data_IF_486017254108
#
_entry.id   IF_486017254108
#
_cell.length_a   1.000
_cell.length_b   1.000
_cell.length_c   1.000
_cell.angle_alpha   90.00
_cell.angle_beta   90.00
_cell.angle_gamma   90.00
#
_symmetry.space_group_name_H-M   'P 1'
#
loop_
_entity.id
_entity.type
_entity.pdbx_description
1 polymer ?
#
# COMPACT_ATOMS: atom_id res chain seq x y z
N UNK A 1 6.94 -0.98 -22.51
CA UNK A 1 6.83 -0.66 -21.58
C UNK A 1 5.59 -1.33 -21.22
N UNK A 2 5.37 -1.80 -20.13
CA UNK A 2 4.14 -2.28 -19.63
C UNK A 2 3.70 -1.50 -19.05
N UNK A 3 2.27 -1.18 -19.61
CA UNK A 3 0.91 -0.27 -19.17
C UNK A 3 0.64 -0.44 -17.35
N UNK A 4 0.83 0.50 -16.46
CA UNK A 4 0.00 -0.40 -15.15
C UNK A 4 -1.05 1.06 -15.01
N UNK A 5 -2.40 0.38 -14.50
CA UNK A 5 -3.50 1.34 -14.16
C UNK A 5 -3.29 1.52 -12.58
N UNK A 6 -2.62 2.70 -12.32
CA UNK A 6 -2.47 2.77 -11.13
C UNK A 6 -4.04 2.96 -10.29
N UNK A 7 -5.05 3.72 -10.92
CA UNK A 7 -6.30 3.95 -10.67
C UNK A 7 -6.95 2.92 -10.50
N UNK A 8 -6.32 1.48 -10.48
CA UNK A 8 -7.30 0.40 -10.41
C UNK A 8 -6.68 -0.40 -8.88
N UNK A 9 -5.86 0.57 -8.39
CA UNK A 9 -4.96 0.05 -7.02
C UNK A 9 -6.22 -0.24 -6.16
N UNK A 10 -5.87 -1.42 -5.16
CA UNK A 10 -6.97 -2.02 -4.44
C UNK A 10 -6.49 -2.19 -2.86
N UNK A 11 -6.86 -2.25 -2.12
CA UNK A 11 -6.30 -2.81 -0.89
C UNK A 11 -6.32 -4.50 -0.94
N UNK A 12 -4.93 -5.25 -0.62
CA UNK A 12 -5.16 -6.85 -0.39
C UNK A 12 -5.50 -6.76 0.55
N UNK A 13 -4.93 -6.60 1.83
CA UNK A 13 -4.12 -6.79 3.44
C UNK A 13 -3.46 -6.15 4.09
N UNK A 14 -3.57 -6.27 5.17
CA UNK A 14 -2.61 -5.72 6.15
C UNK A 14 -1.89 -6.97 6.80
N UNK A 15 -1.12 -6.85 7.46
CA UNK A 15 0.46 -7.91 7.84
C UNK A 15 0.76 -7.51 8.80
N UNK A 16 0.76 -7.71 9.92
CA UNK A 16 1.62 -7.58 11.69
C UNK A 16 2.62 -8.01 11.48
N UNK A 17 3.03 -8.77 10.67
CA UNK A 17 4.37 -10.00 10.62
C UNK A 17 4.84 -10.37 8.98
N UNK A 18 6.08 -10.66 9.26
CA UNK A 18 6.71 -10.98 7.73
C UNK A 18 5.83 -12.32 6.77
N UNK A 19 5.43 -13.13 8.11
CA UNK A 19 4.60 -14.33 7.75
C UNK A 19 3.06 -13.91 7.12
N UNK A 20 2.88 -13.29 7.51
CA UNK A 20 1.18 -12.51 6.44
C UNK A 20 1.23 -11.86 5.62
N UNK A 21 2.28 -11.43 5.46
CA UNK A 21 2.88 -10.85 4.32
C UNK A 21 2.10 -11.78 2.73
N UNK A 22 1.64 -11.46 1.74
CA UNK A 22 1.43 -12.45 0.54
C UNK A 22 2.80 -12.43 -0.02
N UNK A 23 3.04 -13.87 -0.57
CA UNK A 23 3.78 -14.13 -1.42
C UNK A 23 4.55 -13.46 -2.29
N UNK A 24 6.01 -13.50 -2.00
CA UNK A 24 6.62 -12.47 -2.69
C UNK A 24 7.11 -13.34 -4.35
N UNK A 25 5.93 -12.29 -4.94
CA UNK A 25 5.91 -12.66 -6.56
C UNK A 25 5.90 -11.28 -7.70
N UNK A 26 6.25 -11.12 -8.36
CA UNK A 26 6.14 -10.01 -9.25
C UNK A 26 6.74 -8.92 -8.98
N UNK A 27 6.40 -7.71 -8.85
CA UNK A 27 6.55 -6.46 -8.23
C UNK A 27 5.92 -5.64 -7.28
N UNK A 28 7.13 -4.87 -6.52
CA UNK A 28 6.86 -4.60 -5.90
C UNK A 28 7.48 -2.70 -5.21
N UNK A 29 6.74 -2.20 -5.21
CA UNK A 29 7.77 -0.85 -4.39
C UNK A 29 6.60 -0.01 -3.14
N UNK A 30 7.90 -0.90 -2.40
CA UNK A 30 7.58 -0.41 -1.04
C UNK A 30 7.86 1.44 -0.38
N UNK A 31 6.46 1.97 -0.07
CA UNK A 31 6.54 3.01 0.88
C UNK A 31 6.85 3.17 2.17
N UNK A 32 8.22 4.01 2.29
CA UNK A 32 8.87 4.06 3.76
C UNK A 32 8.79 5.12 4.20
N UNK A 33 8.54 5.66 5.55
CA UNK A 33 9.21 7.23 6.00
C UNK A 33 8.10 7.39 7.18
N UNK A 34 9.05 8.37 7.93
CA UNK A 34 8.03 8.59 9.34
C UNK A 34 6.37 8.98 9.45
N UNK A 35 6.18 9.71 8.49
CA UNK A 35 4.64 10.07 8.61
C UNK A 35 3.66 9.31 8.21
N UNK A 36 3.25 8.23 8.74
CA UNK A 36 2.41 7.98 7.85
C UNK A 36 1.02 8.85 6.99
N UNK A 37 0.64 9.56 7.49
CA UNK A 37 0.09 10.71 6.58
C UNK A 37 0.91 11.21 5.15
N UNK A 38 1.91 11.40 5.48
CA UNK A 38 2.52 11.49 4.03
C UNK A 38 2.69 10.30 2.82
N UNK A 39 2.73 9.41 3.84
CA UNK A 39 2.79 8.24 2.92
C UNK A 39 1.18 7.51 2.38
N UNK A 40 0.42 7.76 2.94
CA UNK A 40 -0.75 7.18 2.71
C UNK A 40 -1.55 8.52 1.37
N UNK A 41 -0.88 9.96 1.87
CA UNK A 41 -0.89 11.30 0.77
C UNK A 41 -0.37 10.42 -0.75
N UNK A 42 0.55 10.24 -0.32
CA UNK A 42 1.57 9.64 -1.74
C UNK A 42 0.84 8.76 -2.32
N UNK A 43 0.67 7.67 -1.50
CA UNK A 43 -0.35 6.27 -2.34
C UNK A 43 -1.48 7.21 -2.78
N UNK A 44 -2.72 7.81 -2.18
CA UNK A 44 -3.80 8.51 -2.74
C UNK A 44 -3.63 9.03 -3.74
N UNK A 45 -2.70 9.95 -4.10
CA UNK A 45 -2.48 10.80 -5.00
C UNK A 45 -1.74 10.27 -6.13
N UNK A 46 -0.68 9.20 -6.53
CA UNK A 46 -0.59 8.28 -7.31
C UNK A 46 -1.35 7.54 -7.87
N UNK A 47 -2.56 6.65 -7.62
CA UNK A 47 -3.59 5.71 -7.43
C UNK A 47 -4.93 7.20 -8.19
N UNK A 48 -4.46 8.43 -7.92
CA UNK A 48 -5.87 8.93 -8.23
C UNK A 48 -7.17 8.64 -6.95
N UNK A 49 -7.00 8.06 -5.76
CA UNK A 49 -7.76 7.73 -4.87
C UNK A 49 -8.07 7.94 -3.85
N UNK A 50 -9.14 9.13 -3.02
CA UNK A 50 -9.05 9.98 -1.87
C UNK A 50 -8.76 9.06 -0.58
N UNK A 51 -9.38 7.35 -0.70
CA UNK A 51 -9.49 6.78 0.61
C UNK A 51 -8.88 5.42 0.71
N UNK A 52 -7.80 5.32 -0.55
CA UNK A 52 -7.44 3.52 -0.45
C UNK A 52 -6.58 3.72 0.82
N UNK A 53 -5.24 4.52 0.57
CA UNK A 53 -4.35 3.81 1.99
C UNK A 53 -5.04 5.11 3.52
N UNK A 54 -5.52 4.79 4.09
CA UNK A 54 -6.15 5.33 5.34
C UNK A 54 -4.91 5.65 6.70
N UNK A 55 -5.42 6.95 7.46
CA UNK A 55 -4.35 7.25 8.15
C UNK A 55 -5.05 6.70 9.31
N UNK A 56 -4.57 5.90 10.53
CA UNK A 56 -5.12 6.06 11.65
C UNK A 56 -4.81 7.09 12.42
N UNK A 57 -5.74 7.57 12.82
CA UNK A 57 -5.57 8.75 14.16
C UNK A 57 -5.53 8.52 15.36
N UNK A 58 -5.32 7.24 16.21
CA UNK A 58 -5.09 6.60 17.31
C UNK A 58 -3.55 6.60 17.40
N UNK A 59 -2.21 7.16 17.94
CA UNK A 59 -1.04 7.04 18.08
C UNK A 59 -0.73 5.73 19.02
N UNK A 60 0.24 5.05 18.71
CA UNK A 60 0.17 3.73 19.92
C UNK A 60 -0.31 2.36 18.79
N UNK A 61 -1.01 2.60 18.03
CA UNK A 61 -1.65 1.05 17.24
C UNK A 61 -0.48 0.54 16.67
N UNK A 62 -0.11 -0.93 16.71
CA UNK A 62 1.02 -1.50 15.89
C UNK A 62 0.89 -1.40 14.45
N UNK A 63 1.92 -1.19 13.95
CA UNK A 63 2.15 -0.33 12.79
C UNK A 63 1.93 -2.22 11.47
N UNK A 64 1.33 -1.65 11.02
CA UNK A 64 0.81 -2.56 9.62
C UNK A 64 1.07 -2.24 8.75
N UNK A 65 2.44 -3.60 8.09
CA UNK A 65 2.59 -3.37 6.12
C UNK A 65 1.13 -3.43 5.86
N UNK A 66 0.77 -2.66 4.87
CA UNK A 66 -0.37 -2.54 3.64
C UNK A 66 0.16 -2.68 2.78
N UNK A 67 -0.50 -3.27 2.00
CA UNK A 67 -0.64 -3.69 0.56
C UNK A 67 -1.56 -3.53 -0.65
N UNK A 68 -1.39 -2.98 -2.03
CA UNK A 68 -2.28 -2.65 -2.57
C UNK A 68 -2.02 -3.01 -4.11
N UNK A 69 -2.96 -3.78 -4.57
CA UNK A 69 -2.60 -4.21 -5.76
C UNK A 69 -2.65 -3.70 -6.80
N UNK A 70 -2.22 -4.05 -7.84
CA UNK A 70 -2.49 -2.89 -9.37
C UNK A 70 -2.61 -3.41 -10.37
N UNK A 71 -2.04 -4.95 -10.65
CA UNK A 71 -2.30 -5.99 -11.42
C UNK A 71 -1.92 -7.72 -10.38
N UNK A 72 -1.99 -8.66 -11.25
CA UNK A 72 -1.48 -10.03 -10.57
C UNK A 72 -0.48 -10.06 -10.41
N UNK A 73 0.33 -9.54 -10.96
CA UNK A 73 1.94 -9.30 -10.45
C UNK A 73 2.29 -7.86 -10.06
N UNK A 74 1.64 -6.96 -9.94
CA UNK A 74 2.49 -5.45 -9.22
C UNK A 74 1.84 -5.21 -8.23
N UNK A 75 1.95 -4.55 -7.24
CA UNK A 75 1.73 -4.06 -5.89
C UNK A 75 2.54 -2.72 -5.57
N UNK A 76 1.92 -2.19 -4.40
CA UNK A 76 2.39 -1.47 -3.56
C UNK A 76 2.55 -1.33 -2.28
#
# INVERSE_FOLDING_TARGET
MQQFNYQSAQFITSAAQMSQCPIDEGAEVAFCGRSNAGKSSAINTLTRQKKLARTSKTPGRTQLINFFGITDTARL
#
